data_IF_821079636189
#
_entry.id   IF_821079636189
#
_cell.length_a   1.000
_cell.length_b   1.000
_cell.length_c   1.000
_cell.angle_alpha   90.00
_cell.angle_beta   90.00
_cell.angle_gamma   90.00
#
_symmetry.space_group_name_H-M   'P 1'
#
loop_
_entity.id
_entity.type
_entity.pdbx_description
1 polymer ?
#
# COMPACT_ATOMS: atom_id res chain seq x y z
N UNK A 1 16.53 -7.80 24.24
CA UNK A 1 16.89 -7.11 24.91
C UNK A 1 16.64 -7.72 26.43
N UNK A 2 17.94 -7.35 27.01
CA UNK A 2 17.88 -8.08 28.40
C UNK A 2 18.62 -6.45 29.21
N UNK A 3 18.05 -6.38 30.43
CA UNK A 3 18.09 -5.24 31.29
C UNK A 3 18.52 -5.74 32.26
N UNK A 4 20.03 -6.27 33.09
CA UNK A 4 19.86 -6.39 34.56
C UNK A 4 20.65 -4.82 35.44
N UNK A 5 19.89 -5.11 36.45
CA UNK A 5 20.30 -3.74 37.66
C UNK A 5 20.09 -4.34 38.56
N UNK A 6 21.23 -3.78 39.28
CA UNK A 6 21.40 -4.01 40.99
C UNK A 6 20.99 -2.81 41.74
N UNK A 7 20.05 -2.38 41.92
CA UNK A 7 19.28 -1.91 42.98
C UNK A 7 19.51 -1.78 44.75
N UNK A 8 20.37 -1.18 45.78
CA UNK A 8 20.34 -1.91 46.94
C UNK A 8 20.24 -3.56 47.08
N UNK A 9 19.19 -3.68 47.54
CA UNK A 9 19.27 -5.50 47.67
C UNK A 9 18.33 -5.89 46.47
N UNK A 10 18.26 -5.32 45.63
CA UNK A 10 17.10 -5.32 44.52
C UNK A 10 17.52 -5.62 43.55
N UNK A 11 17.42 -7.04 42.65
CA UNK A 11 17.97 -7.56 41.33
C UNK A 11 16.72 -7.35 41.02
N UNK A 12 16.91 -6.50 39.55
CA UNK A 12 15.99 -6.48 38.60
C UNK A 12 16.46 -6.88 37.61
N UNK A 13 15.73 -8.23 36.48
CA UNK A 13 16.17 -8.45 35.30
C UNK A 13 14.60 -8.52 34.44
N UNK A 14 14.91 -7.61 33.28
CA UNK A 14 14.02 -7.45 32.30
C UNK A 14 13.86 -8.04 30.94
N UNK A 15 13.83 -8.69 30.57
CA UNK A 15 14.20 -9.45 29.02
C UNK A 15 12.48 -9.07 28.24
N UNK A 16 12.93 -8.47 27.31
CA UNK A 16 12.14 -8.14 25.98
C UNK A 16 12.06 -8.99 25.00
N UNK A 17 12.53 -10.12 25.00
CA UNK A 17 12.62 -11.13 23.48
C UNK A 17 11.46 -11.46 23.37
N UNK A 18 10.52 -11.70 24.18
CA UNK A 18 9.25 -11.92 23.58
C UNK A 18 8.64 -11.06 23.05
N UNK A 19 9.04 -9.70 23.51
CA UNK A 19 7.90 -8.63 23.18
C UNK A 19 8.52 -8.45 21.79
N UNK A 20 9.95 -8.34 21.67
CA UNK A 20 10.85 -8.10 20.50
C UNK A 20 10.51 -8.80 18.93
N UNK A 21 10.27 -10.47 19.20
CA UNK A 21 9.63 -11.43 18.41
C UNK A 21 8.24 -10.99 18.26
N UNK A 22 7.64 -10.82 19.26
CA UNK A 22 5.98 -10.61 19.01
C UNK A 22 5.84 -9.50 17.97
N UNK A 23 6.52 -8.55 18.53
CA UNK A 23 6.40 -7.22 17.62
C UNK A 23 6.56 -7.53 15.71
N UNK A 24 7.69 -7.92 15.67
CA UNK A 24 8.37 -8.48 14.44
C UNK A 24 7.04 -9.44 13.78
N UNK A 25 6.32 -10.13 14.50
CA UNK A 25 5.53 -10.88 13.79
C UNK A 25 4.10 -10.53 13.89
N UNK A 26 3.51 -9.22 14.73
CA UNK A 26 2.90 -8.44 14.25
C UNK A 26 2.58 -7.44 13.43
N UNK A 27 3.82 -7.04 13.51
CA UNK A 27 4.45 -6.16 11.81
C UNK A 27 4.54 -7.27 10.49
N UNK A 28 4.88 -8.06 10.57
CA UNK A 28 4.54 -8.69 9.39
C UNK A 28 2.79 -9.27 8.91
N UNK A 29 2.43 -9.57 10.11
CA UNK A 29 0.72 -10.08 9.74
C UNK A 29 0.25 -8.53 9.16
N UNK A 30 0.47 -7.49 10.07
CA UNK A 30 0.01 -6.11 9.93
C UNK A 30 0.32 -5.94 8.24
N UNK A 31 1.34 -6.04 7.75
CA UNK A 31 2.07 -5.33 6.39
C UNK A 31 0.91 -6.49 5.12
N UNK A 32 0.84 -7.66 5.76
CA UNK A 32 0.45 -8.85 4.51
C UNK A 32 -1.49 -8.48 5.02
N UNK A 33 -1.57 -8.16 5.93
CA UNK A 33 -3.71 -7.88 6.23
C UNK A 33 -3.79 -6.51 5.49
N UNK A 34 -2.63 -5.67 5.70
CA UNK A 34 -3.24 -4.19 4.86
C UNK A 34 -3.41 -4.29 3.37
N UNK A 35 -2.11 -5.20 2.90
CA UNK A 35 -2.03 -5.63 1.63
C UNK A 35 -3.40 -6.39 0.70
N UNK A 36 -3.73 -7.20 1.82
CA UNK A 36 -5.19 -8.53 1.50
C UNK A 36 -6.73 -7.03 1.35
N UNK A 37 -6.38 -6.58 1.94
CA UNK A 37 -7.53 -5.99 2.58
C UNK A 37 -7.87 -4.19 1.41
N UNK A 38 -6.39 -3.62 1.48
CA UNK A 38 -6.58 -2.64 0.24
C UNK A 38 -6.94 -3.56 -1.49
N UNK A 39 -6.61 -4.70 -1.49
CA UNK A 39 -6.24 -4.93 -3.23
C UNK A 39 -7.71 -5.03 -3.71
N UNK A 40 -9.00 -5.26 -2.84
CA UNK A 40 -10.33 -5.27 -3.72
C UNK A 40 -10.44 -3.58 -3.93
N UNK A 41 -9.87 -2.54 -3.60
CA UNK A 41 -9.70 -1.13 -3.80
C UNK A 41 -9.61 -0.16 -5.00
N UNK A 42 -8.03 -1.42 -5.63
CA UNK A 42 -7.12 -1.25 -6.20
C UNK A 42 -7.60 -1.09 -7.68
N UNK A 43 -7.91 -0.56 -8.85
CA UNK A 43 -8.41 -0.65 -10.13
C UNK A 43 -7.62 -1.82 -10.68
N UNK A 44 -8.59 -2.72 -11.18
CA UNK A 44 -8.38 -3.89 -11.99
C UNK A 44 -8.35 -3.88 -13.60
N UNK A 45 -7.10 -4.01 -14.37
CA UNK A 45 -7.65 -3.95 -15.64
C UNK A 45 -6.37 -5.46 -15.99
N UNK A 46 -5.22 -5.27 -16.04
CA UNK A 46 -4.52 -6.56 -16.17
C UNK A 46 -4.05 -7.74 -15.16
N UNK A 47 -4.31 -6.93 -13.61
CA UNK A 47 -3.97 -6.65 -11.98
C UNK A 47 -2.89 -6.52 -11.91
N UNK A 48 -1.55 -5.64 -12.32
CA UNK A 48 -0.23 -5.59 -12.70
C UNK A 48 -0.38 -4.75 -11.13
N UNK A 49 -1.13 -3.51 -11.05
CA UNK A 49 -1.50 -2.86 -10.48
C UNK A 49 -1.36 -3.27 -8.59
N UNK A 50 -2.17 -4.50 -9.12
CA UNK A 50 -2.59 -5.21 -7.58
C UNK A 50 -1.40 -6.26 -7.47
N UNK A 51 -0.53 -6.79 -7.66
CA UNK A 51 0.38 -7.44 -7.98
C UNK A 51 1.85 -7.06 -7.55
N UNK A 52 2.48 -5.80 -8.23
CA UNK A 52 3.20 -5.00 -8.08
C UNK A 52 3.42 -4.33 -6.84
N UNK A 53 3.76 -5.00 -5.57
CA UNK A 53 3.66 -4.69 -4.15
C UNK A 53 5.21 -5.01 -3.68
N UNK A 54 5.64 -4.50 -3.24
CA UNK A 54 6.88 -4.12 -2.52
C UNK A 54 6.86 -4.24 -1.03
N UNK A 55 7.91 -4.69 -0.16
CA UNK A 55 8.28 -3.87 0.95
C UNK A 55 9.81 -3.75 1.27
N UNK A 56 10.06 -2.80 0.94
CA UNK A 56 11.23 -1.98 0.69
C UNK A 56 12.10 -2.08 2.00
N UNK A 57 11.91 -1.98 3.20
CA UNK A 57 12.33 -2.30 4.37
C UNK A 57 12.37 -3.69 4.76
N UNK A 58 12.08 -4.70 3.83
CA UNK A 58 11.21 -6.32 4.60
C UNK A 58 10.31 -6.30 5.18
N UNK A 59 9.71 -7.65 5.11
CA UNK A 59 8.49 -7.63 5.69
C UNK A 59 8.22 -7.34 7.09
N UNK A 60 9.10 -7.31 7.81
CA UNK A 60 8.90 -6.58 8.88
C UNK A 60 9.53 -5.30 9.63
N UNK A 61 9.25 -4.34 7.93
CA UNK A 61 9.34 -3.42 8.19
C UNK A 61 8.38 -2.46 7.88
N UNK A 62 8.16 -1.35 7.96
CA UNK A 62 6.87 0.01 7.98
C UNK A 62 6.55 -0.01 6.98
N UNK A 63 7.21 -0.37 5.35
CA UNK A 63 6.59 0.44 4.65
C UNK A 63 6.41 -0.45 3.48
N UNK A 64 5.47 -0.39 2.75
CA UNK A 64 4.83 -0.95 1.78
C UNK A 64 4.30 -0.17 0.31
N UNK A 65 5.21 -0.57 -0.99
CA UNK A 65 5.53 -0.15 -2.20
C UNK A 65 4.46 -0.63 -3.18
N UNK A 66 3.37 0.26 -3.53
CA UNK A 66 3.05 -0.33 -4.71
C UNK A 66 3.46 0.76 -6.08
N UNK A 67 4.83 -0.16 -6.95
CA UNK A 67 5.30 0.18 -7.68
C UNK A 67 5.21 0.25 -9.71
N UNK A 68 3.73 -0.08 -9.76
CA UNK A 68 3.61 -0.56 -10.76
C UNK A 68 3.54 1.09 -11.58
N UNK A 69 3.71 1.23 -12.70
CA UNK A 69 4.49 2.17 -13.54
C UNK A 69 2.96 3.61 -13.66
N UNK A 70 1.78 3.21 -13.62
CA UNK A 70 0.54 3.19 -13.94
C UNK A 70 -0.11 3.69 -12.00
N UNK A 71 0.26 3.35 -11.17
CA UNK A 71 -0.03 3.31 -10.03
C UNK A 71 -0.60 4.61 -9.35
N UNK A 72 0.54 5.82 -9.32
CA UNK A 72 0.16 7.08 -9.64
C UNK A 72 -1.18 7.66 -9.52
N UNK A 73 -1.39 7.34 -11.23
CA UNK A 73 -2.70 7.90 -11.96
C UNK A 73 -3.87 6.74 -11.16
N UNK A 74 -3.63 5.60 -10.73
CA UNK A 74 -4.63 5.38 -10.46
C UNK A 74 -5.41 5.63 -8.86
N UNK A 75 -3.87 5.81 -8.03
CA UNK A 75 -4.10 6.38 -6.52
C UNK A 75 -5.09 7.43 -6.37
N UNK A 76 -4.27 8.75 -7.19
CA UNK A 76 -4.91 10.34 -7.63
C UNK A 76 -6.20 10.12 -8.18
N UNK A 77 -6.71 9.04 -8.92
CA UNK A 77 -7.86 9.02 -9.48
C UNK A 77 -8.08 9.77 -10.52
N UNK A 78 -7.10 10.74 -11.01
CA UNK A 78 -7.09 11.87 -11.96
C UNK A 78 -6.80 11.33 -13.67
N UNK A 79 -7.32 11.47 -14.53
CA UNK A 79 -7.06 11.44 -16.13
C UNK A 79 -5.84 12.34 -15.95
N UNK A 80 -4.68 11.71 -16.39
CA UNK A 80 -3.06 12.98 -17.28
C UNK A 80 -3.40 12.54 -18.58
N UNK A 81 -3.07 13.61 -19.14
CA UNK A 81 -2.69 13.91 -20.60
C UNK A 81 -1.93 15.11 -21.16
N UNK A 82 -2.49 15.56 -22.51
CA UNK A 82 -3.24 15.10 -23.63
C UNK A 82 -2.61 14.09 -23.85
N UNK A 83 -3.06 12.88 -24.80
CA UNK A 83 -2.33 11.95 -25.41
C UNK A 83 -2.67 12.82 -26.89
N UNK A 84 -1.37 12.93 -27.84
CA UNK A 84 -1.91 13.87 -28.87
C UNK A 84 -2.29 12.67 -30.04
N UNK A 85 -3.17 13.05 -31.20
CA UNK A 85 -3.57 12.57 -32.21
C UNK A 85 -2.51 12.30 -33.57
N UNK A 86 -1.99 11.21 -33.59
CA UNK A 86 -1.00 10.88 -34.78
C UNK A 86 -2.39 11.05 -36.16
N UNK A 87 -2.03 12.09 -37.36
CA UNK A 87 -3.02 11.65 -38.23
C UNK A 87 -2.00 11.66 -39.42
N UNK A 88 -3.14 11.29 -40.60
CA UNK A 88 -2.46 10.58 -41.75
C UNK A 88 -2.49 12.03 -42.82
N UNK A 89 -1.95 12.19 -43.76
CA UNK A 89 -2.24 12.95 -45.14
C UNK A 89 -3.64 13.65 -45.39
N UNK A 90 -4.63 12.54 -44.98
CA UNK A 90 -5.97 13.06 -45.29
C UNK A 90 -6.14 13.78 -43.73
N UNK A 91 -5.82 13.55 -42.81
CA UNK A 91 -6.60 14.35 -41.55
C UNK A 91 -7.11 13.13 -40.92
N UNK A 92 -6.96 11.77 -41.20
CA UNK A 92 -7.67 10.97 -40.07
C UNK A 92 -6.55 10.53 -39.21
N UNK A 93 -7.05 9.83 -38.02
CA UNK A 93 -6.39 9.28 -36.68
C UNK A 93 -5.80 8.16 -37.14
N UNK A 94 -4.91 7.89 -37.38
CA UNK A 94 -4.27 6.55 -37.43
C UNK A 94 -3.92 5.93 -36.24
N UNK A 95 -3.43 6.61 -35.44
CA UNK A 95 -2.89 6.18 -33.62
C UNK A 95 -3.07 7.31 -32.54
N UNK A 96 -2.06 7.65 -31.42
CA UNK A 96 -2.33 8.17 -30.61
C UNK A 96 -0.85 8.39 -29.86
N UNK A 97 -0.01 9.47 -29.66
CA UNK A 97 1.43 9.26 -29.32
C UNK A 97 0.86 10.04 -27.76
N UNK A 98 1.70 9.40 -26.97
CA UNK A 98 1.72 9.65 -25.41
C UNK A 98 2.76 10.03 -25.10
N UNK A 99 2.99 11.69 -24.69
CA UNK A 99 3.97 12.54 -24.56
C UNK A 99 4.90 12.25 -23.13
N UNK A 100 6.25 12.22 -22.78
CA UNK A 100 6.71 11.61 -21.68
C UNK A 100 6.26 12.61 -20.55
N UNK A 101 5.96 13.97 -20.84
CA UNK A 101 5.45 15.05 -20.01
C UNK A 101 4.05 14.84 -19.86
N UNK A 102 2.96 14.52 -18.98
CA UNK A 102 1.54 14.97 -19.00
C UNK A 102 1.15 15.59 -17.51
N UNK A 103 0.37 15.77 -17.82
CA UNK A 103 -0.39 17.02 -17.06
C UNK A 103 -1.97 16.74 -16.58
N UNK A 104 -2.04 17.23 -15.11
CA UNK A 104 -3.63 16.58 -14.86
C UNK A 104 -3.88 17.31 -15.65
N UNK A 105 -5.71 16.87 -16.12
CA UNK A 105 -6.21 17.27 -17.18
C UNK A 105 -7.76 18.14 -16.26
N UNK A 106 -7.81 17.92 -14.75
CA UNK A 106 -8.89 17.94 -13.94
C UNK A 106 -10.04 16.72 -14.05
N UNK A 107 -9.86 16.04 -15.38
CA UNK A 107 -11.13 15.11 -15.36
C UNK A 107 -10.79 13.86 -14.14
N UNK A 108 -11.94 13.50 -13.56
CA UNK A 108 -11.82 12.24 -12.91
C UNK A 108 -11.62 11.06 -13.68
N UNK A 109 -10.98 10.05 -13.09
CA UNK A 109 -10.93 8.30 -13.87
C UNK A 109 -12.01 7.91 -13.55
N UNK A 110 -12.19 7.08 -14.17
CA UNK A 110 -13.78 6.34 -14.38
C UNK A 110 -13.14 5.12 -13.89
N UNK A 111 -14.04 4.15 -12.67
CA UNK A 111 -13.47 3.16 -12.50
C UNK A 111 -14.30 2.03 -12.79
N UNK A 112 -13.97 0.81 -13.73
CA UNK A 112 -14.69 0.10 -14.28
C UNK A 112 -15.29 -1.62 -13.35
N UNK A 113 -14.42 -1.52 -12.52
CA UNK A 113 -13.99 -2.63 -11.59
C UNK A 113 -15.29 -2.28 -10.51
N UNK A 114 -16.27 -3.05 -10.11
CA UNK A 114 -16.88 -2.62 -9.39
C UNK A 114 -16.06 -2.57 -7.56
N UNK A 115 -16.26 -1.93 -7.01
CA UNK A 115 -15.83 -1.70 -5.55
C UNK A 115 -14.11 -0.59 -5.65
N UNK A 116 -13.99 -0.68 -6.88
CA UNK A 116 -12.60 0.10 -7.16
C UNK A 116 -12.39 1.58 -7.17
N UNK A 117 -11.64 2.30 -6.58
CA UNK A 117 -11.97 4.10 -6.05
C UNK A 117 -10.62 4.70 -6.06
N UNK A 118 -10.37 5.98 -6.17
CA UNK A 118 -9.21 6.12 -5.81
C UNK A 118 -8.96 6.20 -4.72
N UNK A 119 -7.85 6.83 -3.67
CA UNK A 119 -7.08 6.29 -2.42
C UNK A 119 -7.29 4.79 -1.76
N UNK A 120 -6.80 3.93 -2.59
CA UNK A 120 -7.21 2.62 -2.06
C UNK A 120 -6.88 2.20 -1.07
N UNK A 121 -5.87 2.54 -0.08
CA UNK A 121 -5.75 2.53 0.88
C UNK A 121 -6.37 3.15 2.28
N UNK A 122 -6.42 4.43 2.24
CA UNK A 122 -7.79 5.18 2.61
C UNK A 122 -8.66 4.68 2.68
N UNK A 123 -9.26 4.05 2.23
CA UNK A 123 -11.24 3.25 2.17
C UNK A 123 -10.53 2.25 2.69
N UNK A 124 -9.32 0.70 2.54
CA UNK A 124 -9.21 0.45 3.00
C UNK A 124 -8.81 0.32 4.79
N UNK A 125 -8.24 1.48 5.17
CA UNK A 125 -7.55 1.59 6.32
C UNK A 125 -9.39 2.52 6.98
N UNK A 126 -10.02 3.08 6.02
CA UNK A 126 -11.33 3.31 7.21
C UNK A 126 -12.71 2.54 7.41
N UNK A 127 -12.88 1.68 6.51
CA UNK A 127 -12.95 0.16 6.88
C UNK A 127 -12.80 -1.05 7.76
N UNK A 128 -11.03 -1.15 7.64
CA UNK A 128 -10.39 -2.18 8.62
C UNK A 128 -9.30 -1.85 9.43
N UNK A 129 -9.52 -0.63 10.20
CA UNK A 129 -7.99 -0.26 10.74
C UNK A 129 -8.52 -0.56 11.90
N UNK A 130 -9.59 -0.65 12.74
CA UNK A 130 -10.23 -1.13 14.23
C UNK A 130 -9.80 -3.22 14.37
N UNK A 131 -9.81 -3.63 12.75
CA UNK A 131 -9.23 -4.95 12.70
C UNK A 131 -8.37 -5.33 12.65
N UNK A 132 -7.12 -4.31 12.15
CA UNK A 132 -5.65 -4.13 11.87
C UNK A 132 -5.18 -3.95 12.84
N UNK A 133 -6.13 -3.27 14.31
CA UNK A 133 -5.70 -2.43 15.26
C UNK A 133 -5.83 -3.92 16.58
N UNK A 134 -6.81 -4.98 16.23
CA UNK A 134 -6.80 -5.88 16.80
C UNK A 134 -6.01 -7.06 17.00
N UNK A 135 -5.60 -7.18 15.39
CA UNK A 135 -4.67 -8.29 15.24
C UNK A 135 -3.16 -8.18 15.97
N UNK A 136 -2.65 -6.58 15.53
CA UNK A 136 -1.62 -6.11 16.05
C UNK A 136 -1.95 -6.40 17.86
N UNK A 137 -3.09 -6.01 18.55
CA UNK A 137 -2.98 -6.12 20.09
C UNK A 137 -2.98 -7.48 20.20
N UNK A 138 -3.41 -8.52 19.68
CA UNK A 138 -3.29 -10.01 19.73
C UNK A 138 -2.13 -10.62 19.41
N UNK A 139 -1.16 -10.26 18.62
CA UNK A 139 -0.70 -10.92 18.39
C UNK A 139 0.70 -10.36 18.91
N UNK A 140 1.13 -9.35 19.53
CA UNK A 140 1.77 -8.70 20.36
C UNK A 140 1.87 -8.93 21.63
N UNK A 141 0.46 -9.67 22.57
CA UNK A 141 0.21 -9.92 23.44
C UNK A 141 0.40 -11.51 24.05
N UNK A 142 0.70 -12.29 22.51
CA UNK A 142 1.07 -13.74 22.80
C UNK A 142 1.61 -13.71 24.01
N UNK A 143 1.94 -14.79 24.58
CA UNK A 143 2.65 -15.79 26.02
C UNK A 143 3.32 -16.71 24.78
#
# INVERSE_FOLDING_TARGET
>A
MRIRQHIGNVDIQLNTDRLDRNGKEAQKLLNLQVVADTEPFIAFQTGQAREQVAFPQGIYGGEIEYYAPHMHYIYVGEVYGPNIPIKDSAGNITGWYSPPKKHPTGRKMQYHTPGTTDHPFEKAKELHKDDWLRLVRRTYGRN
#
